data_IF_570441877560
#
_entry.id   IF_570441877560
#
_cell.length_a   1.000
_cell.length_b   1.000
_cell.length_c   1.000
_cell.angle_alpha   90.00
_cell.angle_beta   90.00
_cell.angle_gamma   90.00
#
_symmetry.space_group_name_H-M   'P 1'
#
loop_
_entity.id
_entity.type
_entity.pdbx_description
1 polymer ?
#
# COMPACT_ATOMS: atom_id res chain seq x y z
N UNK A 1 -12.97 0.53 -8.56
CA UNK A 1 -13.50 1.33 -10.36
C UNK A 1 -12.40 0.60 -11.22
N UNK A 2 -12.51 0.25 -12.13
CA UNK A 2 -11.75 -0.89 -13.10
C UNK A 2 -10.49 0.37 -13.78
N UNK A 3 -10.49 1.07 -13.95
CA UNK A 3 -9.49 2.20 -15.04
C UNK A 3 -9.61 3.86 -14.58
N UNK A 4 -9.74 4.27 -13.34
CA UNK A 4 -9.94 5.29 -13.45
C UNK A 4 -9.24 6.36 -13.76
N UNK A 5 -9.35 7.29 -14.65
CA UNK A 5 -8.38 8.52 -15.03
C UNK A 5 -7.82 9.05 -13.36
N UNK A 6 -6.67 9.41 -13.57
CA UNK A 6 -5.36 10.33 -12.34
C UNK A 6 -6.63 11.56 -12.05
N UNK A 7 -7.39 11.91 -12.72
CA UNK A 7 -8.34 13.13 -12.33
C UNK A 7 -9.39 12.26 -11.08
N UNK A 8 -9.84 11.14 -11.82
CA UNK A 8 -11.45 10.61 -11.29
C UNK A 8 -10.73 10.04 -10.34
N UNK A 9 -9.95 9.53 -9.73
CA UNK A 9 -8.81 8.75 -8.83
C UNK A 9 -8.72 10.31 -7.86
N UNK A 10 -8.43 11.43 -8.12
CA UNK A 10 -8.31 12.33 -6.74
C UNK A 10 -9.78 12.70 -6.18
N UNK A 11 -10.99 12.83 -7.28
CA UNK A 11 -12.11 13.28 -6.93
C UNK A 11 -12.58 12.15 -5.95
N UNK A 12 -12.24 10.35 -6.52
CA UNK A 12 -12.70 9.73 -5.42
C UNK A 12 -12.58 9.42 -4.45
N UNK A 13 -10.98 10.21 -4.25
CA UNK A 13 -10.14 9.55 -3.18
C UNK A 13 -10.83 10.77 -1.98
N UNK A 14 -11.04 11.55 -2.68
CA UNK A 14 -11.60 13.27 -1.98
C UNK A 14 -12.95 13.29 -1.68
N UNK A 15 -14.33 12.74 -1.99
CA UNK A 15 -15.34 12.24 -1.93
C UNK A 15 -15.12 11.16 -0.74
N UNK A 16 -14.36 10.24 -0.53
CA UNK A 16 -14.40 8.71 0.41
C UNK A 16 -13.12 9.99 1.80
N UNK A 17 -13.46 11.08 2.03
CA UNK A 17 -12.84 11.49 2.78
C UNK A 17 -11.13 11.29 3.10
N UNK A 18 -10.91 11.01 1.56
CA UNK A 18 -9.35 10.99 1.72
C UNK A 18 -8.69 9.38 2.14
N UNK A 19 -9.72 8.77 2.34
CA UNK A 19 -9.27 6.83 2.86
C UNK A 19 -10.06 6.16 1.75
N UNK A 20 -8.96 5.31 1.05
CA UNK A 20 -9.23 4.90 -0.51
C UNK A 20 -8.82 3.29 -0.42
N UNK A 21 -8.98 2.65 -1.32
CA UNK A 21 -8.23 1.26 -1.42
C UNK A 21 -8.32 1.13 -2.85
N UNK A 22 -7.71 0.53 -3.43
CA UNK A 22 -7.64 -0.02 -4.84
C UNK A 22 -6.96 -1.44 -4.47
N UNK A 23 -7.94 -2.18 -5.55
CA UNK A 23 -8.10 -3.51 -5.63
C UNK A 23 -8.25 -3.82 -6.77
N UNK A 24 -7.48 -4.07 -7.85
CA UNK A 24 -7.69 -4.74 -9.05
C UNK A 24 -6.74 -6.02 -9.14
N UNK A 25 -7.47 -6.66 -10.09
CA UNK A 25 -6.61 -8.21 -10.27
C UNK A 25 -6.16 -8.13 -11.66
N UNK A 26 -6.09 -7.08 -12.52
CA UNK A 26 -5.34 -7.21 -13.91
C UNK A 26 -4.18 -5.76 -13.75
N UNK A 27 -3.86 -5.61 -12.66
CA UNK A 27 -2.90 -4.46 -12.85
C UNK A 27 -3.07 -2.98 -13.70
N UNK A 28 -4.52 -2.56 -14.40
CA UNK A 28 -4.08 -2.14 -15.17
C UNK A 28 -4.68 -0.38 -14.91
N UNK A 29 -4.79 -0.60 -13.46
CA UNK A 29 -4.56 0.85 -13.03
C UNK A 29 -3.34 1.19 -12.77
N UNK A 30 -2.22 0.52 -13.01
CA UNK A 30 -0.32 0.70 -13.10
C UNK A 30 0.14 1.49 -14.62
N UNK A 31 -0.99 1.45 -15.64
CA UNK A 31 -0.98 1.43 -16.82
C UNK A 31 -1.58 3.09 -17.05
N UNK A 32 -2.68 3.12 -15.92
CA UNK A 32 -3.41 4.90 -15.65
C UNK A 32 -2.39 6.00 -14.93
N UNK A 33 -1.95 5.12 -13.80
CA UNK A 33 -0.69 5.82 -13.01
C UNK A 33 0.36 6.36 -13.90
N UNK A 34 1.07 5.21 -14.69
CA UNK A 34 2.09 5.55 -15.47
C UNK A 34 1.96 6.60 -16.53
N UNK A 35 0.64 7.27 -16.46
CA UNK A 35 0.46 8.03 -17.68
C UNK A 35 0.23 8.01 -18.86
N UNK A 36 -0.07 6.52 -19.53
CA UNK A 36 -0.84 6.32 -20.46
C UNK A 36 -1.45 6.85 -21.52
N UNK A 37 -2.86 7.80 -20.59
CA UNK A 37 -3.63 8.28 -21.39
C UNK A 37 -3.41 10.24 -21.13
N UNK A 38 -2.22 10.44 -20.54
CA UNK A 38 -1.91 11.65 -20.81
C UNK A 38 -0.90 11.93 -20.70
N UNK A 39 -0.10 11.45 -21.91
CA UNK A 39 0.98 11.78 -23.04
C UNK A 39 2.29 12.15 -22.28
N UNK A 40 2.58 11.14 -21.02
CA UNK A 40 3.45 10.34 -20.40
C UNK A 40 3.87 11.43 -19.11
N UNK A 41 2.70 12.39 -18.70
CA UNK A 41 2.59 13.11 -17.36
C UNK A 41 1.94 12.49 -16.81
N UNK A 42 2.55 11.67 -15.77
CA UNK A 42 2.10 11.00 -14.70
C UNK A 42 2.27 11.78 -13.40
N UNK A 43 0.72 12.08 -12.79
CA UNK A 43 0.58 12.75 -10.97
C UNK A 43 0.44 11.56 -10.60
N UNK A 44 1.88 11.10 -10.51
CA UNK A 44 1.68 10.23 -8.79
C UNK A 44 2.08 10.86 -7.61
N UNK A 45 1.65 12.30 -7.48
CA UNK A 45 1.81 12.85 -5.85
C UNK A 45 0.94 12.34 -4.82
N UNK A 46 -0.30 12.21 -5.45
CA UNK A 46 -1.24 12.29 -4.72
C UNK A 46 -1.33 10.41 -4.34
N UNK A 47 -0.44 9.61 -4.80
CA UNK A 47 -0.25 8.08 -4.37
C UNK A 47 0.77 8.10 -3.91
N UNK A 48 2.08 8.87 -3.80
CA UNK A 48 3.16 8.88 -3.11
C UNK A 48 2.80 9.50 -1.60
N UNK A 49 1.92 10.56 -1.91
CA UNK A 49 2.01 11.12 -0.48
C UNK A 49 0.79 10.40 0.05
N UNK A 50 -0.59 9.64 -0.40
CA UNK A 50 -1.50 8.75 0.27
C UNK A 50 -0.73 8.00 0.68
N UNK A 51 0.26 7.10 0.22
CA UNK A 51 0.96 5.49 0.55
C UNK A 51 1.97 6.35 2.04
N UNK A 52 2.54 7.36 2.22
CA UNK A 52 2.86 8.14 3.04
C UNK A 52 2.00 8.50 4.43
N UNK A 53 0.65 8.92 3.73
CA UNK A 53 -0.01 9.30 5.00
C UNK A 53 0.39 10.82 4.97
N UNK A 54 0.92 11.85 3.73
CA UNK A 54 1.37 12.57 3.51
C UNK A 54 0.16 13.85 3.47
N UNK A 55 0.28 15.13 3.23
CA UNK A 55 -0.12 16.12 2.81
C UNK A 55 -0.47 16.85 1.24
N UNK A 56 -1.52 16.80 0.44
CA UNK A 56 -1.58 17.11 -0.82
C UNK A 56 -2.74 18.42 -1.29
N UNK A 57 -2.65 19.35 -1.51
CA UNK A 57 -3.59 20.58 -1.83
C UNK A 57 -3.40 20.42 -3.33
N UNK A 58 -5.04 20.51 -3.61
CA UNK A 58 -5.38 20.80 -5.10
C UNK A 58 -5.81 21.21 -5.37
N UNK A 59 -5.03 22.29 -6.13
CA UNK A 59 -5.78 23.28 -7.15
C UNK A 59 -6.32 23.43 -8.57
N UNK A 60 -7.11 23.60 -8.75
CA UNK A 60 -7.97 23.57 -10.47
C UNK A 60 -8.74 24.45 -10.32
N UNK A 61 -8.94 24.79 -11.90
CA UNK A 61 -9.87 25.87 -12.20
C UNK A 61 -10.99 25.69 -11.55
N UNK A 62 -11.85 24.82 -10.96
CA UNK A 62 -13.12 24.91 -10.44
C UNK A 62 -13.51 24.22 -9.10
N UNK A 63 -12.25 23.72 -8.71
CA UNK A 63 -12.18 23.18 -7.50
C UNK A 63 -10.67 23.29 -6.48
N UNK A 64 -10.99 23.21 -5.71
CA UNK A 64 -9.26 23.32 -4.73
C UNK A 64 -10.33 22.81 -3.28
N UNK A 65 -9.14 21.85 -3.15
CA UNK A 65 -9.07 21.24 -1.65
C UNK A 65 -7.86 20.73 -1.12
N UNK A 66 -8.04 20.59 -0.67
CA UNK A 66 -7.31 20.22 0.96
C UNK A 66 -7.24 18.91 1.27
N UNK A 67 -5.88 17.47 1.29
CA UNK A 67 -6.52 16.05 1.45
C UNK A 67 -5.22 15.77 2.44
N UNK A 68 -5.19 15.05 3.23
CA UNK A 68 -4.31 13.88 3.74
C UNK A 68 -5.04 12.48 3.22
N UNK A 69 -4.97 12.38 2.07
CA UNK A 69 -4.72 10.76 1.68
C UNK A 69 -4.00 9.62 2.04
N UNK A 70 -4.88 8.61 2.25
CA UNK A 70 -4.27 7.45 2.98
C UNK A 70 -5.02 6.35 2.39
N UNK A 71 -3.96 6.00 0.99
CA UNK A 71 -3.81 5.10 0.08
C UNK A 71 -3.68 3.81 0.27
N UNK A 72 -4.14 2.60 0.01
CA UNK A 72 -4.37 1.11 0.14
C UNK A 72 -4.23 0.32 -1.22
N UNK A 73 -2.98 0.06 -1.54
CA UNK A 73 -3.12 -0.91 -3.31
C UNK A 73 -2.75 -2.16 -2.88
N UNK A 74 -3.55 -3.22 -3.62
CA UNK A 74 -3.67 -4.79 -3.33
C UNK A 74 -3.76 -4.84 -5.25
N UNK A 75 -3.07 -5.37 -5.60
CA UNK A 75 -3.10 -5.99 -7.49
C UNK A 75 -2.40 -7.15 -7.82
N UNK A 76 -2.59 -7.65 -8.46
CA UNK A 76 -2.51 -8.38 -9.01
C UNK A 76 -2.12 -8.55 -10.43
N UNK A 77 -0.70 -8.19 -10.39
CA UNK A 77 -0.29 -8.06 -11.94
C UNK A 77 0.73 -8.83 -12.63
N UNK A 78 0.89 -8.66 -13.77
CA UNK A 78 1.79 -9.81 -14.32
C UNK A 78 3.21 -8.65 -14.67
N UNK A 79 4.28 -9.95 -13.80
CA UNK A 79 5.52 -9.15 -14.16
C UNK A 79 5.99 -8.83 -15.33
N UNK A 80 5.59 -8.67 -16.39
CA UNK A 80 5.64 -7.64 -17.44
C UNK A 80 5.59 -6.47 -17.17
N UNK A 81 4.06 -6.22 -16.73
CA UNK A 81 3.50 -4.71 -16.45
C UNK A 81 4.55 -4.23 -15.04
N UNK A 82 4.85 -4.46 -14.32
CA UNK A 82 5.51 -4.11 -13.30
C UNK A 82 7.79 -3.87 -14.46
N UNK A 83 7.70 -4.46 -14.94
CA UNK A 83 8.95 -4.19 -16.04
C UNK A 83 8.98 -3.14 -16.59
N UNK A 84 8.15 -2.98 -17.40
CA UNK A 84 7.24 -2.02 -17.93
C UNK A 84 7.52 -0.66 -17.03
N UNK A 85 7.05 -0.98 -16.12
CA UNK A 85 7.13 0.92 -15.53
C UNK A 85 8.96 0.98 -14.79
N UNK A 86 8.99 -0.14 -14.46
CA UNK A 86 10.60 0.13 -14.21
C UNK A 86 11.43 0.82 -15.14
N UNK A 87 11.08 0.48 -16.35
CA UNK A 87 11.92 1.84 -17.59
C UNK A 87 11.23 2.54 -18.02
N UNK A 88 10.27 3.10 -17.02
CA UNK A 88 9.32 4.66 -17.52
C UNK A 88 10.29 5.45 -16.69
N UNK A 89 10.86 6.54 -17.33
CA UNK A 89 11.37 7.99 -16.35
C UNK A 89 10.16 8.54 -16.00
N UNK A 90 9.22 8.47 -16.14
CA UNK A 90 8.16 9.21 -15.30
C UNK A 90 8.04 8.31 -13.62
N UNK A 91 8.67 7.28 -13.14
CA UNK A 91 8.77 6.37 -11.92
C UNK A 91 10.54 6.51 -11.76
N UNK A 92 11.06 6.61 -12.81
CA UNK A 92 12.50 6.45 -12.36
C UNK A 92 12.65 7.79 -11.35
N UNK A 93 13.39 7.49 -9.81
CA UNK A 93 14.03 8.48 -9.38
C UNK A 93 12.77 9.41 -8.47
N UNK A 94 11.43 9.11 -8.50
CA UNK A 94 10.24 9.46 -7.21
C UNK A 94 10.02 8.07 -6.18
N UNK A 95 10.55 7.07 -6.48
CA UNK A 95 10.04 5.76 -5.22
C UNK A 95 9.14 5.53 -5.25
N UNK A 96 8.01 5.31 -6.35
CA UNK A 96 6.63 4.99 -6.30
C UNK A 96 7.26 3.28 -6.42
N UNK A 97 7.78 2.52 -6.97
CA UNK A 97 8.06 0.92 -6.90
C UNK A 97 8.60 0.43 -5.71
N UNK A 98 9.56 1.38 -4.98
CA UNK A 98 9.95 1.23 -3.56
C UNK A 98 8.79 1.01 -2.58
N UNK A 99 7.49 1.62 -3.02
CA UNK A 99 7.17 1.37 -1.75
C UNK A 99 5.32 0.45 -2.08
N UNK A 100 5.91 -0.47 -3.00
CA UNK A 100 5.09 -1.55 -2.97
C UNK A 100 6.00 -2.73 -2.80
N UNK A 101 5.29 -3.93 -2.04
CA UNK A 101 5.70 -5.01 -1.16
C UNK A 101 5.12 -6.49 -2.63
N UNK A 102 6.57 -6.47 -2.89
CA UNK A 102 6.32 -7.71 -4.15
C UNK A 102 6.05 -9.37 -3.54
N UNK A 103 5.23 -10.08 -4.19
CA UNK A 103 5.18 -10.95 -3.72
C UNK A 103 5.16 -12.40 -4.88
N UNK A 104 5.94 -12.73 -5.81
CA UNK A 104 6.73 -13.89 -6.17
C UNK A 104 6.15 -15.11 -6.32
N UNK A 105 4.50 -15.56 -6.29
CA UNK A 105 4.24 -17.15 -5.57
C UNK A 105 5.07 -17.92 -6.88
N UNK A 106 5.23 -18.81 -5.92
CA UNK A 106 5.97 -20.44 -7.82
C UNK A 106 4.70 -20.43 -8.20
N UNK A 107 4.05 -20.57 -9.64
CA UNK A 107 3.53 -21.38 -10.62
C UNK A 107 3.21 -23.12 -9.66
N UNK A 108 2.03 -22.90 -9.87
CA UNK A 108 1.69 -24.30 -9.70
C UNK A 108 0.87 -25.22 -10.71
N UNK A 109 1.56 -24.37 -11.64
CA UNK A 109 0.50 -24.92 -13.41
C UNK A 109 1.12 -26.50 -13.64
N UNK A 110 0.33 -27.06 -14.00
CA UNK A 110 0.57 -28.45 -14.48
C UNK A 110 0.77 -29.49 -13.46
N UNK A 111 0.56 -29.17 -12.16
CA UNK A 111 0.32 -29.79 -10.59
C UNK A 111 -0.97 -29.32 -9.85
N UNK A 112 -1.78 -28.65 -10.82
CA UNK A 112 -2.81 -28.35 -9.91
C UNK A 112 -4.02 -29.31 -9.91
N UNK A 113 -4.36 -29.67 -8.87
CA UNK A 113 -5.55 -30.98 -8.43
C UNK A 113 -6.85 -30.30 -9.09
N UNK A 114 -7.68 -31.08 -9.77
CA UNK A 114 -9.23 -30.83 -10.01
C UNK A 114 -10.12 -30.98 -8.54
N UNK A 115 -9.62 -31.63 -7.50
CA UNK A 115 -10.12 -31.81 -6.55
C UNK A 115 -9.82 -30.93 -5.35
N UNK A 116 -10.36 -29.37 -5.25
CA UNK A 116 -10.39 -29.38 -3.90
C UNK A 116 -10.67 -29.07 -3.08
N UNK A 117 -10.77 -29.19 -1.99
CA UNK A 117 -12.09 -29.23 -0.90
C UNK A 117 -11.94 -27.33 -0.41
N UNK A 118 -13.54 -27.77 -0.50
CA UNK A 118 -13.68 -25.98 -0.41
C UNK A 118 -13.47 -25.94 1.16
N UNK A 119 -12.90 -24.55 1.33
CA UNK A 119 -13.05 -23.60 2.72
C UNK A 119 -13.96 -24.11 3.53
N UNK A 120 -13.84 -24.67 4.76
CA UNK A 120 -14.67 -24.99 5.41
C UNK A 120 -15.29 -23.95 5.86
N UNK A 121 -17.27 -23.95 6.14
CA UNK A 121 -17.67 -22.70 7.00
C UNK A 121 -17.28 -21.87 8.11
N UNK A 122 -17.14 -22.69 8.46
CA UNK A 122 -16.73 -22.74 10.22
C UNK A 122 -15.30 -21.50 10.20
N UNK A 123 -14.34 -21.96 9.17
CA UNK A 123 -13.40 -20.89 8.80
C UNK A 123 -13.40 -19.71 8.30
N UNK A 124 -14.73 -20.16 7.26
CA UNK A 124 -15.10 -18.62 6.30
C UNK A 124 -16.08 -17.93 7.32
N UNK A 125 -16.98 -18.26 8.07
CA UNK A 125 -17.21 -17.50 8.83
C UNK A 125 -17.03 -16.41 10.14
N UNK A 126 -15.87 -17.19 10.81
CA UNK A 126 -14.77 -16.88 11.52
C UNK A 126 -13.92 -15.97 11.11
N UNK A 127 -13.54 -15.95 9.48
CA UNK A 127 -12.73 -14.55 9.19
C UNK A 127 -13.62 -13.57 8.53
N UNK A 128 -14.48 -13.79 8.09
CA UNK A 128 -15.64 -12.98 8.11
C UNK A 128 -16.21 -11.93 9.32
N UNK A 129 -16.32 -12.74 10.52
CA UNK A 129 -16.58 -12.45 11.46
C UNK A 129 -15.97 -11.03 11.96
N UNK A 130 -14.17 -11.51 11.85
CA UNK A 130 -13.13 -11.15 12.39
C UNK A 130 -12.93 -9.95 11.42
N UNK A 131 -13.45 -9.83 9.73
CA UNK A 131 -12.97 -8.43 9.66
C UNK A 131 -14.43 -7.48 9.40
N UNK A 132 -15.18 -8.04 10.20
CA UNK A 132 -16.67 -7.04 10.37
C UNK A 132 -16.38 -6.22 11.47
N UNK A 133 -15.62 -6.79 12.61
CA UNK A 133 -15.46 -6.56 14.38
C UNK A 133 -14.13 -4.98 13.73
N UNK A 134 -13.26 -5.85 13.04
CA UNK A 134 -12.34 -4.39 12.79
C UNK A 134 -12.81 -3.60 12.07
N UNK A 135 -13.61 -3.66 10.90
CA UNK A 135 -14.00 -2.33 10.15
C UNK A 135 -15.29 -1.29 11.35
N UNK A 136 -15.75 -2.34 11.97
CA UNK A 136 -16.54 -1.87 13.18
C UNK A 136 -16.11 -0.42 14.14
N UNK A 137 -14.94 -1.41 14.42
CA UNK A 137 -14.01 -0.54 15.15
C UNK A 137 -13.38 0.68 14.70
N UNK A 138 -13.39 0.86 13.30
CA UNK A 138 -12.61 1.70 12.98
C UNK A 138 -13.36 2.86 12.09
N UNK A 139 -15.11 2.18 11.79
CA UNK A 139 -16.11 2.77 11.62
C UNK A 139 -16.78 4.42 12.04
N UNK A 140 -16.46 4.66 13.56
CA UNK A 140 -16.94 5.31 14.62
C UNK A 140 -15.80 5.62 15.08
N UNK A 141 -14.67 5.88 14.21
CA UNK A 141 -13.50 6.59 14.64
C UNK A 141 -13.14 7.76 13.67
N UNK A 142 -13.98 9.10 14.38
CA UNK A 142 -13.38 10.72 13.39
C UNK A 142 -14.68 10.79 12.63
N UNK A 143 -15.57 11.17 13.32
CA UNK A 143 -16.46 12.41 12.90
C UNK A 143 -16.22 13.70 13.14
N UNK A 144 -14.33 14.01 13.72
CA UNK A 144 -13.89 14.85 13.95
C UNK A 144 -12.86 14.78 12.87
N UNK A 145 -12.82 15.73 11.75
CA UNK A 145 -11.48 15.94 11.01
C UNK A 145 -9.98 15.39 10.77
N UNK A 146 -10.24 14.72 12.16
CA UNK A 146 -8.34 14.53 12.26
C UNK A 146 -8.36 12.98 13.00
N UNK A 147 -9.09 12.23 13.89
CA UNK A 147 -9.25 11.64 14.64
C UNK A 147 -8.29 10.24 14.58
N UNK A 148 -7.05 10.29 14.46
CA UNK A 148 -5.88 9.31 14.33
C UNK A 148 -5.46 8.15 15.50
N UNK A 149 -5.94 6.96 15.33
CA UNK A 149 -5.62 6.38 16.63
C UNK A 149 -3.64 6.14 16.21
N UNK A 150 -3.09 6.19 17.24
CA UNK A 150 -1.58 6.44 17.15
C UNK A 150 -1.22 5.24 17.99
N UNK A 151 -0.58 4.54 17.15
CA UNK A 151 -0.08 3.20 17.85
C UNK A 151 1.37 3.48 18.33
N UNK A 152 1.90 3.59 19.40
CA UNK A 152 3.34 3.51 20.01
C UNK A 152 4.07 2.50 20.15
N UNK A 153 4.99 2.49 19.50
CA UNK A 153 5.95 1.02 20.43
C UNK A 153 6.28 1.05 21.86
N UNK A 154 6.74 -0.07 22.43
CA UNK A 154 7.05 -0.03 23.83
C UNK A 154 8.20 -0.20 23.84
N UNK A 155 8.98 0.09 24.94
CA UNK A 155 10.60 0.06 25.33
C UNK A 155 11.08 -1.38 24.45
N UNK A 156 10.67 -2.45 24.70
CA UNK A 156 11.21 -3.58 24.02
C UNK A 156 11.11 -3.56 22.27
N UNK A 157 10.04 -3.52 21.85
CA UNK A 157 9.57 -3.47 20.36
C UNK A 157 10.33 -2.35 20.01
N UNK A 158 10.65 -1.18 20.17
CA UNK A 158 11.87 -0.20 20.14
C UNK A 158 12.70 -0.42 19.91
N UNK A 159 13.30 -1.19 20.82
CA UNK A 159 14.60 -1.86 20.75
C UNK A 159 14.54 -2.37 19.51
N UNK A 160 13.78 -3.63 19.06
CA UNK A 160 13.89 -4.39 18.48
C UNK A 160 13.61 -4.09 17.00
N UNK A 161 13.31 -2.68 16.67
CA UNK A 161 12.72 -2.09 15.33
C UNK A 161 14.24 -1.58 15.13
N UNK A 162 14.85 -0.70 16.12
CA UNK A 162 16.19 -0.05 16.26
C UNK A 162 17.10 -1.04 15.83
N UNK A 163 16.78 -2.45 16.66
CA UNK A 163 18.68 -3.20 15.75
C UNK A 163 17.81 -3.74 14.56
N UNK A 164 16.64 -3.55 13.95
CA UNK A 164 16.09 -3.86 12.34
C UNK A 164 16.79 -3.43 11.82
N UNK A 165 16.34 -1.96 12.07
CA UNK A 165 17.09 -0.81 11.44
C UNK A 165 18.65 -0.69 11.05
N UNK A 166 19.39 -1.30 12.14
CA UNK A 166 20.90 -1.07 12.19
C UNK A 166 21.17 -2.36 11.13
N UNK A 167 20.50 -3.38 11.08
CA UNK A 167 21.09 -4.44 10.20
C UNK A 167 20.38 -4.10 8.74
N UNK A 168 19.68 -3.35 8.66
CA UNK A 168 19.05 -2.70 7.30
C UNK A 168 19.96 -1.94 6.34
N UNK A 169 20.48 -0.84 7.61
CA UNK A 169 21.56 -0.26 7.30
C UNK A 169 22.66 -0.69 6.64
N UNK A 170 23.34 -1.69 7.52
CA UNK A 170 24.62 -2.84 6.67
C UNK A 170 24.23 -3.25 5.27
N UNK A 171 22.96 -3.72 5.32
CA UNK A 171 22.99 -4.27 4.06
C UNK A 171 22.72 -3.16 2.67
N UNK A 172 22.31 -2.02 2.97
CA UNK A 172 22.42 -1.32 2.12
C UNK A 172 23.52 -0.52 1.28
N UNK A 173 24.85 -1.06 2.28
CA UNK A 173 25.96 -0.52 1.99
C UNK A 173 26.09 -1.30 0.60
N UNK A 174 27.29 -0.74 0.04
CA UNK A 174 28.02 -1.44 -1.29
C UNK A 174 27.82 -2.65 -1.59
N UNK A 175 28.40 -3.56 -0.47
CA UNK A 175 28.84 -4.72 -0.46
C UNK A 175 27.52 -5.55 0.08
N UNK A 176 26.40 -4.92 0.61
CA UNK A 176 25.33 -5.53 1.10
C UNK A 176 24.11 -6.43 -0.01
N UNK A 177 23.50 -6.96 0.73
CA UNK A 177 22.46 -7.99 0.03
C UNK A 177 21.61 -7.12 -0.83
N UNK A 178 20.99 -5.63 0.33
CA UNK A 178 20.06 -4.77 -0.33
C UNK A 178 20.56 -3.70 -1.58
N UNK A 179 21.83 -3.53 -1.59
CA UNK A 179 22.78 -2.76 -2.36
C UNK A 179 21.85 -2.62 -3.89
N UNK A 180 21.60 -3.68 -4.44
CA UNK A 180 21.07 -3.65 -5.79
C UNK A 180 19.75 -2.94 -6.14
N UNK A 181 18.96 -3.07 -4.55
CA UNK A 181 17.28 -2.70 -4.57
C UNK A 181 17.42 -1.72 -3.03
N UNK A 182 18.58 -0.70 -3.29
CA UNK A 182 18.38 0.30 -1.87
C UNK A 182 17.18 0.87 -1.70
N UNK A 183 16.79 1.98 -3.24
CA UNK A 183 15.43 2.44 -3.01
C UNK A 183 14.35 1.97 -2.02
N UNK A 184 14.30 0.50 -2.57
CA UNK A 184 13.20 -0.46 -1.99
C UNK A 184 14.00 -0.32 -0.86
N UNK A 185 14.94 -1.10 -0.24
CA UNK A 185 15.54 -1.20 0.92
C UNK A 185 15.18 0.02 1.92
N UNK A 186 15.57 0.82 1.96
CA UNK A 186 15.42 2.08 2.37
C UNK A 186 13.59 2.43 3.17
N UNK A 187 12.88 1.62 2.48
CA UNK A 187 11.61 1.49 2.95
C UNK A 187 10.97 0.39 3.93
N UNK A 188 12.04 -0.72 4.00
CA UNK A 188 11.75 -2.10 4.56
C UNK A 188 11.25 -1.53 6.17
N UNK A 189 11.89 -0.75 7.03
CA UNK A 189 12.21 -0.28 8.02
C UNK A 189 10.59 0.11 8.41
N UNK A 190 9.82 1.23 7.64
CA UNK A 190 8.78 1.69 7.71
C UNK A 190 7.43 0.40 7.16
N UNK A 191 7.60 -0.48 6.21
CA UNK A 191 7.12 -1.69 6.44
C UNK A 191 6.89 -2.09 7.39
N UNK A 192 7.91 -2.49 8.28
CA UNK A 192 7.87 -3.03 9.13
C UNK A 192 7.03 -2.76 10.36
N UNK A 193 7.32 -1.37 10.22
CA UNK A 193 6.19 -0.91 11.39
C UNK A 193 4.46 -0.61 11.08
N UNK A 194 4.35 -0.58 9.86
CA UNK A 194 3.06 -0.83 9.23
C UNK A 194 2.75 -2.28 9.38
N UNK A 195 3.63 -3.22 9.21
CA UNK A 195 3.17 -5.16 9.66
C UNK A 195 2.74 -4.84 11.03
N UNK A 196 3.68 -4.48 11.97
CA UNK A 196 3.35 -4.87 13.53
C UNK A 196 2.46 -4.38 13.76
N UNK A 197 2.17 -2.47 13.35
CA UNK A 197 0.71 -2.13 13.75
C UNK A 197 -0.32 -2.60 13.39
N UNK A 198 -0.61 -3.44 12.09
CA UNK A 198 -1.58 -4.18 11.51
C UNK A 198 -1.97 -5.50 12.33
N UNK A 199 -0.64 -6.17 12.68
CA UNK A 199 -0.93 -7.09 13.27
C UNK A 199 -1.17 -7.16 14.99
N UNK A 200 -0.95 -6.00 15.14
CA UNK A 200 -0.96 -5.74 16.76
C UNK A 200 -3.11 -5.09 16.92
N UNK A 201 -3.61 -4.97 15.82
CA UNK A 201 -4.71 -4.64 15.68
C UNK A 201 -5.27 -5.61 15.57
N UNK A 202 -4.95 -6.51 14.79
CA UNK A 202 -5.56 -7.76 14.22
C UNK A 202 -5.95 -8.81 15.63
N UNK A 203 -4.55 -8.48 16.58
CA UNK A 203 -4.85 -9.21 17.07
C UNK A 203 -5.06 -8.82 18.69
N UNK A 204 -5.93 -7.86 18.57
CA UNK A 204 -6.73 -7.02 19.47
C UNK A 204 -5.97 -7.11 21.01
N UNK A 205 -4.66 -7.37 21.17
CA UNK A 205 -4.07 -6.75 22.02
C UNK A 205 -4.25 -5.27 22.68
N UNK A 206 -5.11 -4.31 23.51
CA UNK A 206 -5.06 -3.43 24.03
C UNK A 206 -5.39 -2.29 23.23
N UNK A 207 -6.24 -2.11 22.49
CA UNK A 207 -6.64 -0.64 21.52
C UNK A 207 -7.60 -0.04 22.06
#
# INVERSE_FOLDING_TARGET
VADPTPEALVSAVAVQGGRFAILSDEGGIMEVISGLYTGGKANINIILNGIDGGYVRVERKDKSFDLSPYLTFCLFAQPIVISCMGGKQAFAGKGLLERFLYLLPQSNLGYRTHDTEPVSKVLRDGYNLQILDLLNMFMFVGEGENERFVLTLDEQSHKAWKLFQIQTEKELRPDGKLSPIAGWGGKISGFALRFAGLIHVMKRKDV
#
